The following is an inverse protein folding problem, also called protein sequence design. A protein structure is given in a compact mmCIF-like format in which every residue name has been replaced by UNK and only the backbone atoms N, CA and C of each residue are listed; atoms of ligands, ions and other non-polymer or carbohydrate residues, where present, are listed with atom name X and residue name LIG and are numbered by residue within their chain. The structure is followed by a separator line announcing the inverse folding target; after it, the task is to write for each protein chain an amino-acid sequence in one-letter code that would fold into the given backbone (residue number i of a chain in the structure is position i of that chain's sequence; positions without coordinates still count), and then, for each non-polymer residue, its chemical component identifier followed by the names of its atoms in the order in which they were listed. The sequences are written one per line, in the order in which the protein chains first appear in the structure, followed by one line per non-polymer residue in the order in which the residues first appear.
data_IF_200999744569
#
_entry.id   IF_200999744569
#
_cell.length_a   1.000
_cell.length_b   1.000
_cell.length_c   1.000
_cell.angle_alpha   90.00
_cell.angle_beta   90.00
_cell.angle_gamma   90.00
#
_symmetry.space_group_name_H-M   'P 1'
#
loop_
_entity.id
_entity.type
_entity.pdbx_description
1 polymer ?
#
# COMPACT_ATOMS: atom_id res chain seq x y z
N UNK A 1 -21.61 -6.29 6.86
CA UNK A 1 -20.41 -5.10 6.50
C UNK A 1 -19.42 -5.37 5.55
N UNK A 2 -18.49 -7.02 5.68
CA UNK A 2 -17.30 -7.06 4.87
C UNK A 2 -17.75 -7.19 3.34
N UNK A 3 -18.97 -7.78 2.29
CA UNK A 3 -19.37 -7.42 1.16
C UNK A 3 -19.56 -5.43 1.24
N UNK A 4 -20.45 -5.36 1.74
CA UNK A 4 -20.41 -3.34 1.53
C UNK A 4 -19.83 -2.99 1.27
N UNK A 5 -18.51 -2.94 2.50
CA UNK A 5 -16.93 -2.24 2.21
C UNK A 5 -16.80 -2.38 0.74
N UNK A 6 -16.16 -4.12 0.80
CA UNK A 6 -15.77 -4.28 -0.50
C UNK A 6 -16.63 -3.95 -2.01
N UNK A 7 -17.89 -3.84 -2.03
CA UNK A 7 -18.37 -3.30 -3.21
C UNK A 7 -18.17 -1.68 -3.31
N UNK A 8 -18.52 -0.64 -2.36
CA UNK A 8 -18.02 0.28 -2.59
C UNK A 8 -16.32 0.56 -2.77
N UNK A 9 -15.25 -0.06 -2.06
CA UNK A 9 -14.25 0.15 -2.42
C UNK A 9 -14.05 0.04 -4.41
N UNK A 10 -14.23 -1.45 -4.66
CA UNK A 10 -14.39 -1.49 -6.13
C UNK A 10 -15.21 -0.22 -6.61
N UNK A 11 -16.10 -0.33 -6.20
CA UNK A 11 -16.78 0.79 -6.90
C UNK A 11 -16.30 2.25 -7.21
N UNK A 12 -15.39 3.00 -6.29
CA UNK A 12 -15.10 3.76 -6.12
C UNK A 12 -13.47 3.68 -7.02
N UNK A 13 -13.33 2.66 -7.22
CA UNK A 13 -12.03 2.50 -7.42
C UNK A 13 -12.15 2.26 -9.60
N UNK A 14 -13.30 1.95 -9.55
CA UNK A 14 -13.67 1.55 -10.96
C UNK A 14 -14.07 3.45 -11.24
N UNK A 15 -15.39 4.29 -10.65
CA UNK A 15 -15.08 5.44 -10.96
C UNK A 15 -13.70 6.18 -11.05
N UNK A 16 -12.86 6.01 -10.48
CA UNK A 16 -11.37 6.89 -10.58
C UNK A 16 -11.26 6.51 -12.06
N UNK A 17 -10.84 5.11 -12.04
CA UNK A 17 -10.18 4.45 -13.20
C UNK A 17 -11.00 5.01 -14.72
N UNK A 18 -12.05 5.07 -14.62
CA UNK A 18 -12.66 5.09 -15.88
C UNK A 18 -13.38 7.00 -16.14
N UNK A 19 -12.75 7.55 -14.95
CA UNK A 19 -13.55 8.93 -15.25
C UNK A 19 -14.11 9.39 -15.89
N UNK A 20 -15.30 8.57 -15.80
CA UNK A 20 -16.36 8.78 -16.61
C UNK A 20 -17.48 8.32 -16.05
N UNK A 21 -18.87 9.92 -15.68
CA UNK A 21 -20.18 10.05 -14.82
C UNK A 21 -21.25 9.76 -15.83
N UNK A 22 -21.21 9.43 -16.57
CA UNK A 22 -22.31 8.17 -17.35
C UNK A 22 -23.19 7.43 -16.60
N UNK A 23 -23.99 8.03 -16.73
CA UNK A 23 -25.24 6.91 -15.81
C UNK A 23 -25.16 5.38 -16.25
N UNK A 24 -24.86 4.87 -17.78
CA UNK A 24 -24.76 3.80 -17.84
C UNK A 24 -23.76 3.47 -17.25
N UNK A 25 -22.15 4.14 -17.29
CA UNK A 25 -20.95 3.40 -16.75
C UNK A 25 -21.15 3.58 -15.27
N UNK A 26 -22.24 3.82 -14.60
CA UNK A 26 -22.42 4.22 -12.96
C UNK A 26 -23.33 2.53 -12.82
N UNK A 27 -24.21 2.27 -13.36
CA UNK A 27 -24.79 0.94 -13.46
C UNK A 27 -23.99 -0.29 -13.48
N UNK A 28 -23.14 -0.19 -14.63
CA UNK A 28 -22.64 -1.18 -14.86
C UNK A 28 -21.50 -1.68 -13.87
N UNK A 29 -20.53 -0.22 -13.73
CA UNK A 29 -19.81 -0.21 -12.00
C UNK A 29 -20.23 -0.85 -11.31
N UNK A 30 -21.38 -0.49 -10.84
CA UNK A 30 -22.45 -1.09 -9.37
C UNK A 30 -22.29 -2.56 -9.59
N UNK A 31 -23.07 -2.94 -10.57
CA UNK A 31 -23.29 -4.64 -10.86
C UNK A 31 -22.00 -5.29 -11.02
N UNK A 32 -20.82 -4.69 -11.40
CA UNK A 32 -19.50 -5.37 -11.54
C UNK A 32 -18.89 -5.81 -10.13
N UNK A 33 -18.80 -4.16 -9.82
CA UNK A 33 -18.41 -4.64 -8.62
C UNK A 33 -18.53 -5.03 -6.87
N UNK A 34 -20.26 -5.10 -7.31
CA UNK A 34 -21.33 -6.40 -6.37
C UNK A 34 -21.11 -7.60 -6.94
N UNK A 35 -20.98 -7.93 -8.17
CA UNK A 35 -21.05 -9.69 -8.77
C UNK A 35 -19.63 -9.80 -8.21
N UNK A 36 -18.34 -9.27 -7.86
CA UNK A 36 -16.85 -9.62 -7.98
C UNK A 36 -16.83 -9.79 -6.33
N UNK A 37 -17.70 -8.94 -5.85
CA UNK A 37 -17.62 -8.62 -4.22
C UNK A 37 -18.12 -10.00 -3.59
N UNK A 38 -19.39 -10.33 -4.39
CA UNK A 38 -20.06 -11.51 -3.54
C UNK A 38 -19.31 -12.85 -4.15
N UNK A 39 -18.39 -12.75 -5.13
CA UNK A 39 -17.94 -14.06 -5.80
C UNK A 39 -16.81 -13.85 -4.78
N UNK A 40 -15.74 -13.14 -4.20
CA UNK A 40 -14.28 -13.04 -3.53
C UNK A 40 -14.63 -13.02 -2.31
N UNK A 41 -15.82 -12.51 -1.90
CA UNK A 41 -15.64 -11.75 -0.32
C UNK A 41 -15.48 -12.96 1.00
N UNK A 42 -15.53 -14.28 0.19
CA UNK A 42 -15.00 -15.48 0.65
C UNK A 42 -13.26 -16.00 1.16
N UNK A 43 -12.75 -15.57 0.11
CA UNK A 43 -10.89 -15.73 0.17
C UNK A 43 -10.71 -14.34 0.91
N UNK A 44 -11.19 -13.42 1.33
CA UNK A 44 -10.54 -11.87 2.12
C UNK A 44 -11.01 -12.87 3.49
N UNK A 45 -10.81 -13.98 3.91
CA UNK A 45 -11.24 -14.77 5.55
C UNK A 45 -10.41 -13.99 6.82
N UNK A 46 -9.05 -13.83 6.69
CA UNK A 46 -8.07 -13.39 7.43
C UNK A 46 -8.83 -11.85 8.24
N UNK A 47 -8.06 -11.70 9.05
CA UNK A 47 -9.02 -10.50 9.57
C UNK A 47 -7.48 -9.04 9.11
N UNK A 48 -8.22 -8.81 8.01
CA UNK A 48 -7.62 -8.41 7.36
C UNK A 48 -7.17 -6.79 7.17
N UNK A 49 -8.53 -6.49 7.97
CA UNK A 49 -8.17 -4.78 8.48
C UNK A 49 -8.31 -4.80 9.89
N UNK A 50 -7.85 -4.28 10.80
CA UNK A 50 -8.38 -3.20 11.76
C UNK A 50 -8.53 -2.11 11.20
N UNK A 51 -9.69 -1.74 12.07
CA UNK A 51 -9.80 -0.06 11.40
C UNK A 51 -8.48 0.74 11.90
N UNK A 52 -8.16 1.45 10.90
CA UNK A 52 -7.20 2.18 11.04
C UNK A 52 -7.71 3.49 10.94
N UNK A 53 -8.01 4.33 11.94
CA UNK A 53 -8.32 6.07 11.83
C UNK A 53 -7.46 6.48 11.17
N UNK A 54 -8.54 7.09 9.81
CA UNK A 54 -7.96 7.85 8.76
C UNK A 54 -7.11 9.07 9.45
N UNK A 55 -6.85 9.42 10.29
CA UNK A 55 -6.31 10.22 10.57
C UNK A 55 -4.67 9.72 11.15
N UNK A 56 -5.03 8.85 11.13
CA UNK A 56 -3.31 7.91 11.80
C UNK A 56 -2.58 7.50 10.15
N UNK A 57 -3.62 7.36 9.31
CA UNK A 57 -3.32 6.78 7.97
C UNK A 57 -2.91 7.84 7.42
N UNK A 58 -3.16 9.31 7.41
CA UNK A 58 -2.90 10.26 6.72
C UNK A 58 -1.44 10.67 7.42
N UNK A 59 -1.18 10.66 8.93
CA UNK A 59 0.25 11.07 9.54
C UNK A 59 1.33 9.83 8.89
N UNK A 60 1.29 8.65 9.06
CA UNK A 60 1.86 7.77 8.41
C UNK A 60 2.06 7.52 6.84
N UNK A 61 1.29 8.38 5.89
CA UNK A 61 1.17 8.71 4.57
C UNK A 61 2.01 9.70 4.38
N UNK A 62 1.64 10.58 5.45
CA UNK A 62 2.69 11.98 4.97
C UNK A 62 4.23 12.04 5.84
N UNK A 63 4.80 10.86 7.02
CA UNK A 63 5.97 10.75 7.25
C UNK A 63 6.51 9.97 6.14
N UNK A 64 5.82 9.26 5.53
CA UNK A 64 6.08 8.18 4.34
C UNK A 64 6.65 8.79 3.18
N UNK A 65 6.02 9.73 2.83
CA UNK A 65 5.88 10.26 1.74
C UNK A 65 7.27 11.53 2.06
N UNK A 66 7.68 12.35 2.94
CA UNK A 66 8.46 12.59 3.62
C UNK A 66 9.86 12.39 2.94
N UNK A 67 9.98 10.91 3.68
CA UNK A 67 10.93 10.28 3.84
C UNK A 67 11.37 10.08 2.97
N UNK A 68 10.69 9.47 2.08
CA UNK A 68 10.65 8.63 0.43
C UNK A 68 11.31 9.79 -0.70
N UNK A 69 10.70 11.04 -0.82
CA UNK A 69 11.30 12.20 -1.18
C UNK A 69 12.66 12.60 -0.29
N UNK A 70 13.33 12.95 0.87
CA UNK A 70 14.21 13.27 1.54
C UNK A 70 15.24 11.95 1.20
N UNK A 71 15.32 10.53 1.04
CA UNK A 71 16.11 9.74 0.92
C UNK A 71 16.67 9.36 -1.28
N UNK A 72 15.19 9.83 -1.69
CA UNK A 72 15.62 9.69 -2.81
C UNK A 72 16.66 10.83 -3.61
N UNK A 73 16.39 12.10 -3.12
CA UNK A 73 17.08 13.43 -3.11
C UNK A 73 18.75 12.96 -2.79
N UNK A 74 18.41 12.58 -1.44
CA UNK A 74 20.24 11.72 -0.76
C UNK A 74 20.84 10.74 -1.67
N UNK A 75 19.85 9.67 -2.27
CA UNK A 75 20.90 8.69 -3.35
C UNK A 75 21.15 9.33 -4.57
N UNK A 76 20.53 10.62 -4.83
CA UNK A 76 20.17 11.04 -6.35
C UNK A 76 21.89 11.32 -5.94
N UNK A 77 22.37 12.37 -5.04
CA UNK A 77 23.29 13.51 -4.81
C UNK A 77 24.21 12.02 -4.66
N UNK A 78 24.41 10.87 -4.21
CA UNK A 78 25.40 10.24 -4.30
C UNK A 78 25.68 9.45 -5.42
N UNK A 79 24.02 8.93 -6.46
CA UNK A 79 24.92 8.59 -7.89
C UNK A 79 25.45 9.84 -8.55
N UNK A 80 25.26 10.99 -8.29
CA UNK A 80 25.89 12.10 -8.99
C UNK A 80 27.16 12.75 -8.68
N UNK A 81 27.73 11.98 -7.27
CA UNK A 81 29.32 12.24 -7.09
C UNK A 81 29.59 11.37 -7.71
N UNK A 82 31.13 12.09 -8.07
CA UNK A 82 32.40 11.05 -9.03
C UNK A 82 32.92 9.81 -7.61
N UNK A 83 32.61 9.84 -6.42
CA UNK A 83 33.13 8.78 -5.64
C UNK A 83 31.92 8.09 -4.88
N UNK A 84 31.38 7.10 -6.15
CA UNK A 84 30.48 6.32 -5.22
C UNK A 84 30.62 5.11 -4.67
N UNK A 85 30.91 5.30 -3.40
CA UNK A 85 31.38 4.48 -2.28
C UNK A 85 30.16 3.44 -2.13
N UNK A 86 30.01 2.41 -2.52
CA UNK A 86 28.99 1.52 -1.93
C UNK A 86 29.29 0.52 -1.11
N UNK A 87 28.45 0.20 -0.02
CA UNK A 87 29.30 -0.82 0.50
C UNK A 87 27.77 -1.48 1.24
N UNK A 88 27.06 -2.79 0.30
CA UNK A 88 26.03 -3.65 0.46
C UNK A 88 26.25 -4.26 1.70
N UNK A 89 24.82 -4.17 2.56
CA UNK A 89 24.93 -5.16 3.82
C UNK A 89 23.68 -6.11 4.03
N UNK A 90 23.12 -6.99 4.52
CA UNK A 90 22.05 -7.77 4.37
C UNK A 90 22.30 -7.71 6.44
N UNK A 91 20.78 -7.19 6.96
CA UNK A 91 20.69 -6.98 8.15
C UNK A 91 18.92 -7.98 8.42
N UNK A 92 19.74 -8.34 9.70
CA UNK A 92 18.15 -9.11 9.93
C UNK A 92 17.67 -8.05 11.34
N UNK A 93 15.69 -7.65 10.79
CA UNK A 93 15.59 -6.45 11.41
C UNK A 93 13.78 -7.30 12.62
N UNK A 94 14.49 -7.36 13.44
CA UNK A 94 13.29 -8.13 14.69
C UNK A 94 12.28 -6.73 14.89
N UNK A 95 10.86 -7.46 14.72
CA UNK A 95 9.38 -6.73 14.99
C UNK A 95 9.06 -7.36 15.64
N UNK A 96 7.73 -6.78 16.77
CA UNK A 96 7.21 -7.28 17.56
C UNK A 96 5.61 -7.40 17.34
N UNK A 97 5.96 -7.23 15.47
CA UNK A 97 4.02 -6.95 14.85
C UNK A 97 3.78 -8.83 14.55
N UNK A 98 2.35 -8.39 15.50
CA UNK A 98 1.83 -9.72 15.47
C UNK A 98 0.88 -10.20 14.26
N UNK A 99 0.56 -9.17 13.31
CA UNK A 99 -0.43 -9.38 12.25
C UNK A 99 0.64 -9.22 10.79
N UNK A 100 0.15 -10.24 10.06
CA UNK A 100 0.66 -10.04 8.40
C UNK A 100 0.47 -8.95 7.81
N UNK A 101 -0.41 -7.98 8.12
CA UNK A 101 -0.98 -6.58 6.79
C UNK A 101 0.18 -5.55 7.73
N UNK A 102 -0.03 -6.27 9.09
CA UNK A 102 1.39 -4.87 9.76
C UNK A 102 2.27 -4.80 9.62
N UNK A 103 3.46 -6.18 9.41
CA UNK A 103 4.52 -6.76 8.77
C UNK A 103 4.97 -6.22 7.23
N UNK A 104 3.50 -6.88 6.69
CA UNK A 104 4.02 -6.19 5.11
C UNK A 104 3.34 -4.83 4.75
N UNK A 105 3.44 -4.12 5.62
CA UNK A 105 3.29 -2.48 5.61
C UNK A 105 4.62 -2.35 5.86
N UNK A 106 5.25 -2.58 7.37
CA UNK A 106 6.25 -2.31 7.18
C UNK A 106 7.05 -2.98 6.17
N UNK A 107 7.53 -3.93 5.69
CA UNK A 107 8.42 -4.34 4.45
C UNK A 107 7.91 -3.05 3.55
N UNK A 108 6.55 -3.18 3.18
CA UNK A 108 6.95 -2.22 1.82
C UNK A 108 7.32 -0.68 2.17
N UNK A 109 7.51 0.14 3.38
CA UNK A 109 7.67 1.08 3.31
C UNK A 109 9.44 1.26 3.52
N UNK A 110 9.84 -0.05 4.42
CA UNK A 110 11.39 -0.44 4.13
C UNK A 110 12.01 -0.28 2.58
N UNK A 111 11.34 -1.32 1.58
CA UNK A 111 11.67 -1.14 0.37
C UNK A 111 11.56 -0.21 -0.63
N UNK A 112 10.06 0.41 -0.20
CA UNK A 112 10.32 2.34 -0.93
C UNK A 112 11.01 2.98 -0.17
N UNK A 113 11.75 3.08 0.67
CA UNK A 113 12.89 3.97 1.11
C UNK A 113 13.93 3.27 0.45
N UNK A 114 14.32 4.49 -0.28
CA UNK A 114 15.64 3.92 -1.46
C UNK A 114 16.81 3.69 -0.54
N UNK A 115 17.86 2.54 -1.07
CA UNK A 115 18.96 2.31 -0.58
C UNK A 115 18.26 1.06 0.43
N UNK A 116 17.41 0.49 0.50
CA UNK A 116 16.75 -0.56 1.11
C UNK A 116 16.13 -1.75 0.74
N UNK A 117 16.23 -3.27 0.42
CA UNK A 117 15.28 -4.19 0.02
C UNK A 117 14.94 -4.99 0.77
N UNK A 118 13.68 -5.28 1.06
CA UNK A 118 13.12 -6.22 1.82
C UNK A 118 13.83 -7.55 1.47
N UNK A 119 14.64 -8.62 1.53
CA UNK A 119 14.47 -9.84 1.33
C UNK A 119 13.72 -10.86 1.37
N UNK A 120 13.07 -10.94 2.77
CA UNK A 120 12.70 -12.37 3.32
C UNK A 120 11.69 -11.68 4.47
N UNK A 121 10.64 -12.11 4.98
CA UNK A 121 9.57 -12.24 6.15
C UNK A 121 9.28 -12.84 6.42
N UNK A 122 9.58 -13.78 7.84
CA UNK A 122 9.32 -14.73 8.64
C UNK A 122 8.42 -14.36 9.83
#
# INVERSE_FOLDING_TARGET
MRLLFWTVLLFVMWLILTANSQMSNILIGLVVSFSIALLYTKLFTHKAFEFISPFWLGVYLWILLKNLIISNLRITKRILSKDMKLSPAIVAVKTNLDSDWKKLLLANSITLTPGTLTLDIK
#
